data_IF_588610140937
#
_entry.id   IF_588610140937
#
_cell.length_a   1.000
_cell.length_b   1.000
_cell.length_c   1.000
_cell.angle_alpha   90.00
_cell.angle_beta   90.00
_cell.angle_gamma   90.00
#
_symmetry.space_group_name_H-M   'P 1'
#
loop_
_entity.id
_entity.type
_entity.pdbx_description
1 polymer ?
#
# COMPACT_ATOMS: atom_id res chain seq x y z
N UNK A 1 3.57 9.69 1.62
CA UNK A 1 4.06 7.90 1.88
C UNK A 1 2.95 7.77 2.75
N UNK A 2 2.52 6.62 3.10
CA UNK A 2 1.26 6.45 4.14
C UNK A 2 1.96 5.28 5.52
N UNK A 3 1.79 5.66 6.33
CA UNK A 3 1.82 4.50 7.44
C UNK A 3 0.88 3.46 7.94
N UNK A 4 0.69 2.38 8.02
CA UNK A 4 0.21 1.50 8.12
C UNK A 4 0.61 0.06 9.00
N UNK A 5 -0.01 -0.45 9.45
CA UNK A 5 0.35 -1.28 10.48
C UNK A 5 0.52 -3.09 9.90
N UNK A 6 1.47 -4.01 10.43
CA UNK A 6 1.50 -5.54 9.99
C UNK A 6 -0.02 -5.99 9.94
N UNK A 7 -1.19 -5.49 10.53
CA UNK A 7 -2.20 -6.18 10.19
C UNK A 7 -2.76 -5.90 9.05
N UNK A 8 -2.93 -4.68 9.52
CA UNK A 8 -3.61 -3.98 7.75
C UNK A 8 -2.61 -4.24 6.47
N UNK A 9 -1.28 -4.50 6.32
CA UNK A 9 -0.86 -4.68 5.15
C UNK A 9 -0.52 -6.48 5.16
N UNK A 10 -1.11 -7.13 5.89
CA UNK A 10 -1.96 -8.35 5.47
C UNK A 10 -3.51 -8.63 5.25
N UNK A 11 -4.33 -7.87 5.71
CA UNK A 11 -5.47 -7.68 5.41
C UNK A 11 -5.46 -6.96 3.67
N UNK A 12 -4.29 -6.53 3.07
CA UNK A 12 -4.49 -6.08 2.35
C UNK A 12 -4.55 -7.23 1.03
N UNK A 13 -5.48 -7.77 -0.53
CA UNK A 13 -5.32 -8.46 -1.35
C UNK A 13 -3.71 -8.72 -1.88
N UNK A 14 -3.45 -9.55 -1.99
CA UNK A 14 -2.18 -10.02 -2.61
C UNK A 14 -1.96 -8.80 -3.67
N UNK A 15 -2.78 -8.83 -4.86
CA UNK A 15 -2.74 -8.21 -5.91
C UNK A 15 -2.76 -6.71 -6.19
N UNK A 16 -3.24 -6.27 -4.52
CA UNK A 16 -3.13 -4.31 -4.33
C UNK A 16 -1.97 -4.25 -3.95
N UNK A 17 -1.08 -5.28 -3.09
CA UNK A 17 0.44 -4.90 -2.46
C UNK A 17 1.33 -5.33 -3.11
N UNK A 18 2.00 -4.68 -2.98
CA UNK A 18 3.81 -5.35 -3.89
C UNK A 18 5.17 -4.40 -3.30
N UNK A 19 6.54 -5.15 -3.28
CA UNK A 19 7.70 -4.69 -3.18
C UNK A 19 8.64 -4.27 -4.16
N UNK A 20 8.97 -3.23 -4.48
CA UNK A 20 9.86 -3.02 -5.21
C UNK A 20 11.09 -2.44 -4.80
N UNK A 21 11.91 -2.95 -4.49
CA UNK A 21 13.53 -3.12 -3.92
C UNK A 21 13.23 -3.39 -2.40
N UNK A 22 12.99 -2.54 -1.74
CA UNK A 22 12.97 -2.56 -0.14
C UNK A 22 12.01 -1.59 0.24
N UNK A 23 10.92 -1.08 -0.94
CA UNK A 23 10.14 -0.42 -0.63
C UNK A 23 8.77 -1.08 -0.80
N UNK A 24 8.03 -0.90 0.36
CA UNK A 24 6.08 -1.53 -0.13
C UNK A 24 5.49 -0.40 -1.06
N UNK A 25 4.63 -0.93 -1.18
CA UNK A 25 3.35 -0.39 -1.84
C UNK A 25 2.14 -0.97 -2.21
N UNK A 26 0.87 -0.02 -1.96
CA UNK A 26 -0.51 -0.14 -1.67
C UNK A 26 -1.23 0.09 -3.35
N UNK A 27 -1.89 -0.64 -3.72
CA UNK A 27 -2.63 -0.41 -4.80
C UNK A 27 -4.22 0.80 -4.32
N UNK A 28 -4.10 1.77 -4.43
CA UNK A 28 -5.65 2.65 -4.23
C UNK A 28 -5.87 3.35 -5.00
N UNK A 29 -7.47 3.56 -5.05
CA UNK A 29 -8.30 4.24 -6.50
C UNK A 29 -7.89 5.67 -5.94
N UNK A 30 -7.37 6.42 -6.87
CA UNK A 30 -6.99 8.24 -7.09
C UNK A 30 -8.40 8.90 -7.14
N UNK A 31 -9.24 9.60 -6.03
CA UNK A 31 -10.39 10.09 -6.85
C UNK A 31 -10.38 11.19 -7.57
N UNK A 32 -9.48 11.79 -8.03
CA UNK A 32 -9.29 12.69 -8.93
C UNK A 32 -9.05 12.33 -10.17
N UNK A 33 -8.33 11.15 -10.42
CA UNK A 33 -8.25 10.87 -11.55
C UNK A 33 -9.20 9.91 -12.45
N UNK A 34 -9.69 8.86 -10.94
CA UNK A 34 -10.37 7.63 -11.30
C UNK A 34 -9.66 6.40 -11.81
N UNK A 35 -8.26 6.90 -11.51
CA UNK A 35 -7.34 5.66 -11.89
C UNK A 35 -6.41 5.22 -10.74
N UNK A 36 -5.96 3.97 -10.84
CA UNK A 36 -5.33 3.32 -9.41
C UNK A 36 -4.15 3.71 -9.35
N UNK A 37 -3.42 3.90 -8.36
CA UNK A 37 -1.86 4.72 -8.30
C UNK A 37 -1.06 3.68 -7.11
N UNK A 38 0.03 3.37 -7.25
CA UNK A 38 0.64 2.57 -6.01
C UNK A 38 1.37 3.73 -5.53
N UNK A 39 0.59 3.44 -4.18
CA UNK A 39 1.11 4.23 -2.79
C UNK A 39 2.16 3.94 -2.18
N UNK A 40 3.65 4.45 -1.44
CA UNK A 40 4.50 3.87 -1.38
C UNK A 40 4.10 3.66 0.09
N UNK A 41 4.11 2.62 0.90
CA UNK A 41 3.79 2.52 2.88
C UNK A 41 4.94 2.16 3.43
N UNK A 42 4.93 2.85 4.64
CA UNK A 42 5.41 2.19 5.54
C UNK A 42 5.09 1.65 6.60
N UNK A 43 5.52 0.39 7.28
CA UNK A 43 4.85 -1.16 7.79
C UNK A 43 5.49 -0.61 9.24
N UNK A 44 4.27 0.08 10.44
CA UNK A 44 4.85 0.28 11.76
C UNK A 44 5.05 -0.94 12.58
N UNK A 45 5.68 -1.38 13.73
CA UNK A 45 4.92 -2.39 14.39
C UNK A 45 4.01 -2.01 15.67
N UNK A 46 2.79 -2.91 15.38
CA UNK A 46 1.94 -3.22 16.42
C UNK A 46 2.32 -2.85 17.87
#
# INVERSE_FOLDING_TARGET
MKEITKEDWKDYPKSYKTTIGSQKYIMINNPETGGTILTPVKIMKS
#
